data_IF_194698779348
#
_entry.id   IF_194698779348
#
_cell.length_a   1.000
_cell.length_b   1.000
_cell.length_c   1.000
_cell.angle_alpha   90.00
_cell.angle_beta   90.00
_cell.angle_gamma   90.00
#
_symmetry.space_group_name_H-M   'P 1'
#
loop_
_entity.id
_entity.type
_entity.pdbx_description
1 polymer ?
#
# COMPACT_ATOMS: atom_id res chain seq x y z
N UNK A 1 -6.88 41.96 -17.85
CA UNK A 1 -6.45 41.61 -18.78
C UNK A 1 -6.43 39.64 -18.04
N UNK A 2 -7.27 39.27 -19.46
CA UNK A 2 -7.30 38.29 -19.72
C UNK A 2 -6.20 37.39 -20.28
N UNK A 3 -5.43 36.11 -19.72
CA UNK A 3 -4.50 35.85 -20.45
C UNK A 3 -4.57 34.18 -21.29
N UNK A 4 -5.02 34.04 -22.49
CA UNK A 4 -5.67 32.85 -23.08
C UNK A 4 -4.08 31.96 -23.16
N UNK A 5 -4.11 30.80 -22.43
CA UNK A 5 -2.58 30.13 -23.08
C UNK A 5 -3.78 28.44 -23.55
N UNK A 6 -3.63 28.61 -24.67
CA UNK A 6 -3.38 27.51 -25.47
C UNK A 6 -2.62 26.14 -24.90
N UNK A 7 -3.02 25.14 -24.46
CA UNK A 7 -1.95 23.65 -24.07
C UNK A 7 -2.84 22.62 -24.43
N UNK A 8 -1.39 21.94 -24.71
CA UNK A 8 -2.15 20.80 -25.83
C UNK A 8 -2.09 19.79 -24.56
N UNK A 9 -3.08 18.79 -24.67
CA UNK A 9 -3.29 17.61 -23.33
C UNK A 9 -3.72 16.84 -24.15
N UNK A 10 -3.41 15.21 -23.98
CA UNK A 10 -3.29 13.93 -24.17
C UNK A 10 -5.26 13.80 -24.04
N UNK A 11 -6.27 13.20 -25.10
CA UNK A 11 -7.36 13.07 -24.67
C UNK A 11 -7.70 11.68 -23.62
N UNK A 12 -6.75 11.18 -23.07
CA UNK A 12 -7.31 10.24 -22.13
C UNK A 12 -6.82 11.01 -20.71
N UNK A 13 -5.95 11.95 -20.58
CA UNK A 13 -5.86 13.09 -19.20
C UNK A 13 -6.98 13.75 -19.15
N UNK A 14 -7.49 14.11 -20.17
CA UNK A 14 -8.76 15.14 -20.23
C UNK A 14 -10.25 14.12 -20.01
N UNK A 15 -10.01 12.66 -20.41
CA UNK A 15 -11.24 12.10 -19.64
C UNK A 15 -10.97 12.06 -18.36
N UNK A 16 -9.92 11.53 -17.71
CA UNK A 16 -9.75 11.60 -16.46
C UNK A 16 -9.85 13.07 -15.86
N UNK A 17 -9.12 14.31 -16.00
CA UNK A 17 -9.88 15.38 -15.17
C UNK A 17 -11.88 15.65 -15.17
N UNK A 18 -12.02 15.44 -16.86
CA UNK A 18 -13.72 15.32 -16.67
C UNK A 18 -14.44 14.62 -15.49
N UNK A 19 -13.83 13.38 -15.05
CA UNK A 19 -14.15 12.27 -13.87
C UNK A 19 -13.58 12.98 -12.47
N UNK A 20 -13.31 14.05 -12.45
CA UNK A 20 -12.77 14.93 -11.39
C UNK A 20 -11.71 14.51 -10.54
N UNK A 21 -10.76 13.29 -11.25
CA UNK A 21 -9.37 13.66 -10.75
C UNK A 21 -8.42 14.67 -11.13
N UNK A 22 -7.64 14.89 -9.88
CA UNK A 22 -6.45 15.46 -10.18
C UNK A 22 -5.00 15.17 -11.06
N UNK A 23 -4.88 15.63 -12.28
CA UNK A 23 -4.10 14.92 -12.70
C UNK A 23 -2.58 15.41 -12.63
N UNK A 24 -1.62 14.95 -12.05
CA UNK A 24 -0.29 15.33 -11.67
C UNK A 24 0.90 15.63 -12.69
N UNK A 25 1.59 16.53 -13.73
CA UNK A 25 2.24 16.56 -14.70
C UNK A 25 3.15 17.37 -15.04
N UNK A 26 3.69 17.58 -15.58
CA UNK A 26 4.49 18.66 -16.52
C UNK A 26 4.14 19.75 -17.60
N UNK A 27 4.11 20.29 -17.52
CA UNK A 27 4.01 21.40 -18.59
C UNK A 27 5.20 21.69 -19.34
N UNK A 28 5.18 21.33 -20.49
CA UNK A 28 6.40 21.88 -21.24
C UNK A 28 6.17 22.73 -22.36
N UNK A 29 7.02 23.57 -22.85
CA UNK A 29 7.21 24.06 -24.29
C UNK A 29 7.97 23.54 -25.01
N UNK A 30 7.30 22.87 -26.28
CA UNK A 30 7.84 22.16 -26.98
C UNK A 30 8.24 23.39 -28.54
N UNK A 31 9.76 23.41 -28.23
CA UNK A 31 10.63 24.16 -29.03
C UNK A 31 10.33 24.59 -30.63
N UNK A 32 10.01 23.02 -30.85
CA UNK A 32 9.84 23.33 -32.41
C UNK A 32 8.30 23.59 -32.84
N UNK A 33 7.76 23.91 -32.12
CA UNK A 33 5.83 24.27 -32.10
C UNK A 33 5.62 25.52 -31.50
N UNK A 34 6.28 26.09 -30.54
CA UNK A 34 5.95 26.88 -29.55
C UNK A 34 5.01 27.05 -28.75
N UNK A 35 4.21 25.35 -28.66
CA UNK A 35 2.91 25.47 -28.23
C UNK A 35 3.34 24.23 -26.94
N UNK A 36 2.62 24.94 -25.81
CA UNK A 36 3.07 24.28 -23.86
C UNK A 36 2.50 22.99 -24.68
N UNK A 37 2.95 21.91 -24.38
CA UNK A 37 2.13 20.47 -24.04
C UNK A 37 2.28 20.11 -22.74
N UNK A 38 1.07 19.81 -21.98
CA UNK A 38 0.69 19.24 -20.69
C UNK A 38 1.07 17.40 -20.86
N UNK A 39 2.30 16.67 -19.95
CA UNK A 39 2.49 15.83 -20.01
C UNK A 39 1.93 14.96 -18.56
N UNK A 40 1.11 14.33 -18.29
CA UNK A 40 0.96 14.09 -17.26
C UNK A 40 2.01 12.90 -17.25
N UNK A 41 2.47 12.75 -15.58
CA UNK A 41 3.23 11.53 -15.13
C UNK A 41 2.75 10.38 -15.57
N UNK A 42 3.09 9.56 -16.24
CA UNK A 42 3.22 8.36 -16.13
C UNK A 42 2.95 8.35 -14.63
N UNK A 43 1.97 7.76 -13.99
CA UNK A 43 1.92 6.89 -12.77
C UNK A 43 2.55 5.55 -13.27
N UNK A 44 3.79 5.45 -12.76
CA UNK A 44 4.29 4.13 -12.51
C UNK A 44 3.15 3.78 -11.57
N UNK A 45 2.48 2.68 -12.44
CA UNK A 45 1.40 1.80 -11.17
C UNK A 45 2.47 1.41 -10.52
N UNK A 46 1.91 2.16 -8.98
CA UNK A 46 2.67 1.29 -7.83
C UNK A 46 1.70 -0.44 -8.14
N UNK A 47 1.87 -1.21 -9.47
CA UNK A 47 2.13 -2.61 -9.01
C UNK A 47 3.35 -2.84 -8.00
N UNK A 48 3.06 -1.99 -6.74
CA UNK A 48 2.75 -2.70 -5.51
C UNK A 48 1.87 -2.61 -5.40
N UNK A 49 0.91 -3.17 -6.06
CA UNK A 49 0.19 -4.43 -5.30
C UNK A 49 -0.39 -4.30 -4.16
N UNK A 50 -1.83 -4.37 -4.06
CA UNK A 50 -2.80 -4.56 -2.95
C UNK A 50 -2.55 -3.30 -2.18
N UNK A 51 -3.83 -2.35 -2.26
CA UNK A 51 -4.42 -2.31 -1.25
C UNK A 51 -4.33 -2.71 0.38
N UNK A 52 -3.65 -1.86 1.33
CA UNK A 52 -3.55 -2.07 2.64
C UNK A 52 -5.14 -3.03 3.30
N UNK A 53 -4.74 -4.69 2.77
CA UNK A 53 -6.28 -5.63 3.07
C UNK A 53 -5.06 -6.03 4.35
N UNK A 54 -3.98 -5.70 4.54
CA UNK A 54 -2.97 -6.04 5.55
C UNK A 54 -2.66 -5.28 6.56
N UNK A 55 -3.27 -5.57 8.06
CA UNK A 55 -2.31 -4.32 9.02
C UNK A 55 -1.80 -4.98 9.58
N UNK A 56 -0.49 -4.24 9.91
CA UNK A 56 0.35 -4.91 10.67
C UNK A 56 0.09 -4.72 12.48
N UNK A 57 -0.29 -5.66 13.20
CA UNK A 57 -0.94 -6.11 14.62
C UNK A 57 0.44 -5.85 15.59
N UNK A 58 2.02 -6.78 15.02
CA UNK A 58 2.79 -6.94 15.97
C UNK A 58 3.93 -6.95 15.55
N UNK A 59 5.22 -6.78 15.61
CA UNK A 59 6.45 -7.09 15.03
C UNK A 59 7.27 -7.87 16.16
N UNK A 60 7.53 -9.21 15.78
CA UNK A 60 8.01 -10.26 16.00
C UNK A 60 9.94 -9.95 16.13
N UNK A 61 10.50 -11.36 16.63
CA UNK A 61 11.86 -11.11 16.55
C UNK A 61 12.13 -11.39 15.36
N UNK A 62 12.36 -11.78 14.47
CA UNK A 62 12.46 -11.80 12.96
C UNK A 62 11.29 -12.19 12.07
N UNK A 63 10.31 -11.32 12.50
CA UNK A 63 9.29 -10.85 11.58
C UNK A 63 8.36 -10.17 11.74
N UNK A 64 7.01 -10.75 11.08
CA UNK A 64 5.57 -9.53 11.18
C UNK A 64 4.44 -9.99 11.66
N UNK A 65 3.94 -9.79 12.14
CA UNK A 65 2.01 -10.09 12.26
C UNK A 65 1.22 -9.39 11.33
N UNK A 66 0.48 -9.88 10.74
CA UNK A 66 -0.33 -8.84 9.58
C UNK A 66 -1.66 -9.50 9.43
N UNK A 67 -2.60 -8.39 9.97
CA UNK A 67 -4.41 -8.78 9.63
C UNK A 67 -4.25 -8.41 8.28
N UNK A 68 -5.55 -9.72 7.43
CA UNK A 68 -5.85 -9.44 6.62
C UNK A 68 -7.16 -9.06 7.48
N UNK A 69 -8.42 -9.08 6.24
CA UNK A 69 -9.75 -9.26 6.22
C UNK A 69 -10.33 -10.33 6.35
N UNK A 70 -9.72 -11.45 6.33
CA UNK A 70 -10.41 -13.04 6.09
C UNK A 70 -9.54 -13.92 7.73
N UNK A 71 -8.26 -13.33 7.48
CA UNK A 71 -6.60 -14.17 8.32
C UNK A 71 -5.89 -13.46 9.34
N UNK A 72 -5.17 -13.77 10.36
CA UNK A 72 -4.03 -13.87 10.57
C UNK A 72 -2.77 -14.10 10.26
N UNK A 73 -2.11 -13.57 9.94
CA UNK A 73 -0.95 -14.20 8.87
C UNK A 73 0.57 -13.73 9.63
N UNK A 74 0.93 -14.65 9.95
CA UNK A 74 2.58 -14.73 10.57
C UNK A 74 3.62 -14.74 9.58
N UNK A 75 4.65 -14.09 9.17
CA UNK A 75 5.56 -13.98 8.42
C UNK A 75 7.14 -13.74 9.10
N UNK A 76 7.49 -14.95 9.31
CA UNK A 76 9.17 -14.68 10.11
C UNK A 76 10.20 -15.59 9.43
N UNK A 77 11.28 -15.04 9.33
CA UNK A 77 12.57 -16.08 8.73
C UNK A 77 13.44 -16.45 9.86
N UNK A 78 13.91 -17.95 10.14
CA UNK A 78 14.65 -18.20 11.44
C UNK A 78 16.01 -17.98 10.38
N UNK A 79 16.70 -18.00 11.45
CA UNK A 79 18.38 -18.39 11.34
C UNK A 79 18.56 -19.55 11.23
N UNK A 80 19.35 -20.79 10.43
CA UNK A 80 19.57 -21.50 10.42
C UNK A 80 20.36 -22.49 11.14
N UNK A 81 21.49 -21.42 11.83
CA UNK A 81 22.31 -21.57 13.01
C UNK A 81 21.92 -21.62 13.88
N UNK A 82 20.68 -21.33 14.42
CA UNK A 82 20.39 -21.59 15.52
C UNK A 82 19.72 -22.47 16.55
N UNK A 83 19.34 -23.91 15.48
CA UNK A 83 19.84 -24.90 16.09
C UNK A 83 17.87 -25.10 15.89
N UNK A 84 17.15 -26.41 15.89
CA UNK A 84 15.91 -26.32 15.71
C UNK A 84 15.33 -26.15 16.79
N UNK A 85 15.63 -26.18 17.96
CA UNK A 85 14.89 -26.37 19.41
C UNK A 85 14.87 -25.15 19.41
N UNK A 86 15.24 -24.06 19.19
CA UNK A 86 15.29 -22.38 19.41
C UNK A 86 14.64 -21.21 18.39
N UNK A 87 14.56 -22.36 17.05
CA UNK A 87 13.30 -22.24 15.94
C UNK A 87 12.06 -22.48 16.62
N UNK A 88 12.06 -23.54 17.24
CA UNK A 88 11.13 -24.03 17.95
C UNK A 88 9.91 -23.00 18.24
N UNK A 89 11.04 -22.65 19.71
CA UNK A 89 10.86 -21.82 20.74
C UNK A 89 10.25 -20.44 20.03
N UNK A 90 10.90 -20.17 19.16
CA UNK A 90 10.09 -18.77 18.42
C UNK A 90 8.94 -19.01 17.61
N UNK A 91 8.90 -20.27 16.91
CA UNK A 91 7.69 -20.67 16.32
C UNK A 91 6.35 -20.41 17.47
N UNK A 92 6.40 -20.96 18.65
CA UNK A 92 5.78 -21.36 19.58
C UNK A 92 5.38 -19.76 20.06
N UNK A 93 6.46 -18.90 20.60
CA UNK A 93 5.60 -17.93 21.23
C UNK A 93 5.22 -17.24 19.79
N UNK A 94 5.63 -16.84 18.65
CA UNK A 94 4.67 -16.25 17.45
C UNK A 94 3.26 -16.62 17.48
N UNK A 95 2.91 -18.00 17.72
CA UNK A 95 2.19 -18.61 17.43
C UNK A 95 0.68 -18.32 18.38
N UNK A 96 1.53 -17.64 19.76
CA UNK A 96 0.79 -17.69 21.12
C UNK A 96 0.24 -15.85 20.70
N UNK A 97 1.10 -15.08 20.09
CA UNK A 97 0.70 -13.92 20.12
C UNK A 97 -0.05 -13.82 18.55
N UNK A 98 -0.22 -14.89 17.79
CA UNK A 98 -1.12 -14.82 17.13
C UNK A 98 -2.49 -15.23 17.48
N UNK A 99 -2.49 -15.79 18.49
CA UNK A 99 -4.36 -16.64 18.71
C UNK A 99 -4.79 -15.31 19.59
N UNK A 100 -3.46 -14.35 20.80
CA UNK A 100 -3.78 -13.64 21.46
C UNK A 100 -4.84 -12.71 20.58
N UNK A 101 -4.13 -12.02 19.85
CA UNK A 101 -4.40 -11.43 18.69
C UNK A 101 -5.81 -11.41 17.79
N UNK A 102 -6.24 -12.79 17.74
CA UNK A 102 -7.21 -13.32 17.47
C UNK A 102 -8.44 -13.23 18.35
N UNK A 103 -8.25 -13.48 19.81
CA UNK A 103 -9.05 -13.82 20.59
C UNK A 103 -9.35 -12.04 21.24
N UNK A 104 -8.56 -10.73 20.96
CA UNK A 104 -8.78 -9.81 21.41
C UNK A 104 -9.30 -9.22 20.14
N UNK A 105 -9.42 -9.22 19.08
CA UNK A 105 -10.47 -8.70 18.01
C UNK A 105 -11.70 -9.44 18.12
N UNK A 106 -12.21 -10.97 18.33
CA UNK A 106 -13.09 -11.44 18.79
C UNK A 106 -14.22 -11.14 20.51
N UNK A 107 -13.19 -10.22 21.24
CA UNK A 107 -13.54 -9.76 22.34
C UNK A 107 -14.19 -8.10 21.94
N UNK A 108 -13.36 -7.75 21.21
CA UNK A 108 -13.99 -6.15 20.70
C UNK A 108 -15.34 -6.13 20.58
N UNK A 109 -15.46 -7.64 19.62
CA UNK A 109 -16.91 -7.57 19.34
C UNK A 109 -18.41 -7.64 19.73
N UNK A 110 -18.06 -8.67 21.22
CA UNK A 110 -18.73 -8.73 22.28
C UNK A 110 -18.88 -7.25 22.83
N UNK A 111 -19.90 -6.59 22.79
CA UNK A 111 -20.50 -5.61 23.30
C UNK A 111 -21.33 -6.38 24.64
N UNK A 112 -20.92 -5.92 25.77
CA UNK A 112 -21.80 -6.79 27.18
C UNK A 112 -22.53 -5.76 26.86
N UNK A 113 -24.15 -6.11 26.61
CA UNK A 113 -25.00 -5.34 26.88
C UNK A 113 -25.27 -5.94 28.70
#
# INVERSE_FOLDING_TARGET
MEVIIKIKVDKKVIARMRKGECVKGSLRLVKKTGVKSFTAYLKKSKETNSVSTSRIIAELDNGKLYETKTLVVRREAFQKRLGVPRIMMQMDAGNKQAKDALIDRELDLIEFC
#
